data_IF_446251426127
#
_entry.id   IF_446251426127
#
_cell.length_a   1.000
_cell.length_b   1.000
_cell.length_c   1.000
_cell.angle_alpha   90.00
_cell.angle_beta   90.00
_cell.angle_gamma   90.00
#
_symmetry.space_group_name_H-M   'P 1'
#
loop_
_entity.id
_entity.type
_entity.pdbx_description
1 polymer ?
#
# COMPACT_ATOMS: atom_id res chain seq x y z
N UNK A 1 31.18 29.41 16.74
CA UNK A 1 31.90 28.14 16.32
C UNK A 1 31.80 27.39 17.95
N UNK A 2 31.06 26.66 17.57
CA UNK A 2 30.60 25.53 18.85
C UNK A 2 31.20 23.80 18.04
N UNK A 3 32.25 23.60 18.79
CA UNK A 3 32.76 22.38 18.16
C UNK A 3 32.29 21.14 18.53
N UNK A 4 31.76 20.27 17.96
CA UNK A 4 30.87 18.75 18.59
C UNK A 4 32.79 18.40 18.52
N UNK A 5 32.90 17.91 20.52
CA UNK A 5 33.86 17.00 20.43
C UNK A 5 33.51 15.39 20.25
N UNK A 6 33.79 14.71 19.48
CA UNK A 6 33.77 13.36 19.46
C UNK A 6 34.59 12.75 20.40
N UNK A 7 33.60 12.04 21.47
CA UNK A 7 34.07 11.39 22.45
C UNK A 7 33.50 10.30 22.94
N UNK A 8 33.88 8.97 22.76
CA UNK A 8 33.78 7.50 23.17
C UNK A 8 32.65 7.03 21.92
N UNK A 9 33.47 5.00 21.90
CA UNK A 9 33.06 4.55 21.16
C UNK A 9 31.56 3.40 21.57
N UNK A 10 30.39 3.92 21.85
CA UNK A 10 29.41 3.45 22.64
C UNK A 10 28.18 4.44 22.52
N UNK A 11 28.17 5.09 20.84
CA UNK A 11 27.10 5.26 20.43
C UNK A 11 26.35 4.71 18.91
N UNK A 12 26.79 3.98 18.38
CA UNK A 12 26.66 3.51 16.71
C UNK A 12 24.98 3.09 16.40
N UNK A 13 24.05 3.21 17.18
CA UNK A 13 22.56 3.70 16.54
C UNK A 13 21.87 4.52 18.16
N UNK A 14 22.01 5.85 17.58
CA UNK A 14 20.65 6.83 18.66
C UNK A 14 19.68 6.43 17.55
N UNK A 15 18.82 5.46 17.34
CA UNK A 15 17.27 5.77 16.81
C UNK A 15 16.22 6.38 17.55
N UNK A 16 16.21 7.13 18.44
CA UNK A 16 15.37 8.52 18.60
C UNK A 16 14.90 9.42 17.58
N UNK A 17 16.04 9.58 16.33
CA UNK A 17 15.45 10.16 15.39
C UNK A 17 14.64 9.38 14.53
N UNK A 18 14.49 8.21 14.30
CA UNK A 18 13.89 7.84 13.58
C UNK A 18 12.23 7.58 13.43
N UNK A 19 11.64 8.50 14.85
CA UNK A 19 10.55 8.91 15.02
C UNK A 19 10.49 9.93 15.01
N UNK A 20 10.73 11.05 14.86
CA UNK A 20 10.82 12.36 14.74
C UNK A 20 10.22 12.83 13.35
N UNK A 21 9.67 13.98 13.80
CA UNK A 21 9.23 14.19 12.13
C UNK A 21 10.11 15.46 11.50
N UNK A 22 9.79 14.93 10.28
CA UNK A 22 10.79 15.80 9.43
C UNK A 22 9.91 17.18 8.60
N UNK A 23 10.90 17.75 7.89
CA UNK A 23 10.19 19.12 6.98
C UNK A 23 10.29 18.30 5.70
N UNK A 24 9.64 19.47 4.65
CA UNK A 24 9.88 19.18 3.51
C UNK A 24 10.82 19.50 2.84
N UNK A 25 11.73 18.88 1.89
CA UNK A 25 12.71 19.81 0.74
C UNK A 25 12.04 19.55 -0.58
N UNK A 26 11.72 20.86 -0.93
CA UNK A 26 10.65 20.69 -2.44
C UNK A 26 11.55 20.65 -3.28
N UNK A 27 12.71 21.56 -2.79
CA UNK A 27 13.64 22.08 -3.96
C UNK A 27 14.87 20.92 -4.02
N UNK A 28 15.46 20.46 -5.61
CA UNK A 28 16.03 19.56 -5.37
C UNK A 28 17.61 19.76 -4.69
N UNK A 29 17.91 19.29 -3.59
CA UNK A 29 19.16 19.61 -2.51
C UNK A 29 20.25 18.87 -3.63
N UNK A 30 22.01 19.30 -3.64
CA UNK A 30 22.65 18.55 -4.19
C UNK A 30 23.62 17.95 -2.48
N UNK A 31 23.40 16.62 -2.10
CA UNK A 31 23.61 16.03 -1.05
C UNK A 31 25.40 16.07 -1.12
N UNK A 32 26.20 16.35 0.04
CA UNK A 32 27.79 15.52 -0.18
C UNK A 32 27.51 14.49 0.68
N UNK A 33 28.84 13.35 -0.06
CA UNK A 33 29.19 12.36 -0.03
C UNK A 33 30.05 12.13 0.48
N UNK A 34 30.36 10.62 1.10
CA UNK A 34 32.19 10.21 0.76
C UNK A 34 31.94 8.69 -0.03
N UNK A 35 32.75 8.59 -0.41
CA UNK A 35 33.41 7.62 -0.89
C UNK A 35 33.03 7.89 -2.80
N UNK A 36 33.16 7.09 -3.96
CA UNK A 36 32.85 7.37 -5.61
C UNK A 36 31.84 6.36 -5.52
N UNK A 37 30.76 6.99 -6.33
CA UNK A 37 29.64 6.41 -6.95
C UNK A 37 30.18 5.51 -8.32
N UNK A 38 29.56 3.66 -8.60
CA UNK A 38 30.15 3.66 -9.57
C UNK A 38 29.63 4.40 -11.13
N UNK A 39 30.16 4.71 -12.30
CA UNK A 39 29.86 5.81 -13.05
C UNK A 39 28.59 5.19 -14.11
N UNK A 40 28.44 3.66 -13.55
CA UNK A 40 27.20 3.20 -14.34
C UNK A 40 25.91 3.21 -13.77
N UNK A 41 26.47 4.05 -12.55
CA UNK A 41 24.93 4.42 -11.77
C UNK A 41 23.76 5.33 -11.95
N UNK A 42 23.52 5.66 -12.62
CA UNK A 42 22.36 6.40 -12.84
C UNK A 42 20.79 6.23 -13.11
N UNK A 43 20.47 7.01 -12.38
CA UNK A 43 18.83 6.43 -11.81
C UNK A 43 18.20 7.53 -10.57
N UNK A 44 17.17 6.96 -10.31
CA UNK A 44 16.09 7.61 -9.31
C UNK A 44 15.75 6.39 -8.05
N UNK A 45 16.78 7.15 -6.85
CA UNK A 45 16.00 5.89 -5.99
C UNK A 45 14.59 6.34 -5.07
N UNK A 46 13.57 5.90 -5.25
CA UNK A 46 12.02 6.36 -4.26
C UNK A 46 12.67 5.59 -3.18
N UNK A 47 12.16 6.31 -2.27
CA UNK A 47 12.00 5.79 -0.56
C UNK A 47 10.48 6.43 -0.05
N UNK A 48 9.85 5.54 0.61
CA UNK A 48 8.78 5.76 1.40
C UNK A 48 8.49 5.37 2.72
N UNK A 49 7.86 6.41 3.87
CA UNK A 49 8.02 6.21 5.22
C UNK A 49 7.28 7.16 5.70
N UNK A 50 7.00 7.04 7.42
CA UNK A 50 6.55 8.02 7.90
C UNK A 50 7.14 8.40 8.01
N UNK A 51 7.28 10.75 7.98
CA UNK A 51 8.23 11.39 8.08
C UNK A 51 7.43 12.33 8.92
N UNK A 52 6.09 12.33 9.28
CA UNK A 52 5.88 12.90 10.32
C UNK A 52 5.03 12.36 11.59
N UNK A 53 5.21 12.49 12.74
CA UNK A 53 4.32 11.85 14.09
C UNK A 53 3.65 12.43 14.80
N UNK A 54 3.48 13.69 14.37
CA UNK A 54 2.11 14.93 15.23
C UNK A 54 1.76 15.50 13.76
N UNK A 55 0.89 15.74 14.62
CA UNK A 55 -0.32 17.18 13.46
C UNK A 55 0.61 18.34 14.04
N UNK A 56 0.61 19.27 12.92
CA UNK A 56 0.99 20.54 13.13
C UNK A 56 2.18 20.97 14.51
N UNK A 57 3.24 20.05 14.78
CA UNK A 57 3.54 20.41 15.82
C UNK A 57 3.10 20.19 17.23
N UNK A 58 2.11 19.67 17.17
CA UNK A 58 1.47 19.88 18.46
C UNK A 58 1.44 18.33 18.95
N UNK A 59 2.38 18.13 20.45
CA UNK A 59 2.48 17.13 20.79
C UNK A 59 1.58 16.17 21.68
N UNK A 60 0.50 16.89 21.50
CA UNK A 60 -1.18 16.41 21.59
C UNK A 60 -1.80 15.32 20.62
N UNK A 61 -1.27 15.28 19.12
CA UNK A 61 -1.87 14.87 18.26
C UNK A 61 -1.02 13.61 17.89
N UNK A 62 0.44 13.34 18.62
CA UNK A 62 1.48 11.89 18.51
C UNK A 62 0.95 11.09 17.75
N UNK A 63 1.34 10.71 17.19
CA UNK A 63 0.83 8.88 16.39
C UNK A 63 0.96 8.18 17.16
N UNK A 64 0.36 7.17 17.89
CA UNK A 64 0.81 5.95 18.60
C UNK A 64 1.39 4.42 17.87
N UNK A 65 1.95 4.57 17.00
CA UNK A 65 2.24 4.03 16.15
C UNK A 65 2.77 3.98 14.85
N UNK A 66 4.27 3.27 14.67
CA UNK A 66 5.45 3.34 13.56
C UNK A 66 5.03 3.56 11.97
N UNK A 67 3.39 3.20 11.83
CA UNK A 67 2.98 3.11 10.80
C UNK A 67 1.88 3.91 10.33
N UNK A 68 1.26 4.76 11.02
CA UNK A 68 0.71 5.91 11.34
C UNK A 68 1.06 7.17 10.97
N UNK A 69 2.39 7.43 10.98
CA UNK A 69 3.05 8.82 10.37
C UNK A 69 2.94 9.22 9.10
N UNK A 70 2.46 10.03 8.90
CA UNK A 70 2.22 10.81 7.59
C UNK A 70 3.29 10.31 6.24
N UNK A 71 2.81 10.01 5.12
CA UNK A 71 3.51 9.56 4.27
C UNK A 71 4.48 10.44 3.99
N UNK A 72 6.10 10.48 4.01
CA UNK A 72 6.55 11.24 3.16
C UNK A 72 7.68 10.41 2.35
N UNK A 73 7.82 10.88 1.25
CA UNK A 73 8.81 10.38 -0.21
C UNK A 73 9.95 11.28 -0.26
N UNK A 74 11.07 10.25 -0.06
CA UNK A 74 12.56 10.72 -0.82
C UNK A 74 12.85 10.25 -2.11
N UNK A 75 13.50 10.91 -2.64
CA UNK A 75 14.11 10.87 -4.07
C UNK A 75 15.40 11.22 -4.04
N UNK A 76 16.27 10.41 -4.47
CA UNK A 76 17.96 10.48 -4.72
C UNK A 76 17.81 10.21 -6.16
N UNK A 77 18.10 11.28 -6.94
CA UNK A 77 18.55 11.30 -8.47
C UNK A 77 20.65 11.33 -8.32
N UNK A 78 20.61 10.34 -8.36
CA UNK A 78 22.14 9.58 -8.94
C UNK A 78 22.77 9.76 -10.32
N UNK A 79 23.66 10.37 -10.10
CA UNK A 79 24.98 10.54 -11.33
C UNK A 79 26.01 10.08 -10.99
N UNK A 80 26.60 9.02 -11.06
CA UNK A 80 28.19 8.22 -11.04
C UNK A 80 28.38 9.00 -12.01
N UNK A 81 27.86 9.06 -13.00
CA UNK A 81 28.81 10.25 -13.96
C UNK A 81 29.56 11.57 -13.74
N UNK A 82 28.87 12.20 -12.99
CA UNK A 82 29.16 13.72 -13.09
C UNK A 82 29.57 13.46 -11.08
N UNK A 83 29.28 12.13 -10.38
CA UNK A 83 29.36 12.23 -8.88
C UNK A 83 28.17 13.20 -8.21
N UNK A 84 27.09 12.81 -8.70
CA UNK A 84 26.05 14.23 -7.98
C UNK A 84 25.18 12.92 -7.48
N UNK A 85 24.27 13.37 -6.36
CA UNK A 85 23.44 12.99 -6.24
C UNK A 85 22.21 13.95 -5.47
N UNK A 86 21.01 14.40 -5.98
CA UNK A 86 20.21 15.68 -5.65
C UNK A 86 19.21 14.53 -5.00
N UNK A 87 18.87 15.58 -3.81
CA UNK A 87 17.87 15.10 -3.35
C UNK A 87 16.61 15.90 -3.29
N UNK A 88 15.47 14.84 -3.04
CA UNK A 88 14.06 16.12 -2.59
C UNK A 88 13.38 14.89 -1.71
N UNK A 89 12.32 15.62 -0.39
CA UNK A 89 11.57 15.56 0.14
C UNK A 89 10.19 15.89 0.37
N UNK A 90 9.04 15.46 0.01
CA UNK A 90 7.78 15.79 0.29
C UNK A 90 6.41 15.01 0.79
N UNK A 91 6.14 15.04 1.48
CA UNK A 91 4.47 14.21 2.23
C UNK A 91 3.79 14.42 1.10
N UNK A 92 2.88 13.23 0.93
CA UNK A 92 2.14 12.52 -0.25
C UNK A 92 0.46 13.50 0.33
N UNK A 93 0.56 14.41 -0.23
CA UNK A 93 -0.39 15.28 -0.14
C UNK A 93 -1.73 14.77 0.16
N UNK A 94 -2.11 13.84 0.35
CA UNK A 94 -3.58 12.20 0.33
C UNK A 94 -4.82 13.82 1.17
N UNK A 95 -5.97 13.00 1.15
CA UNK A 95 -6.68 13.46 1.91
C UNK A 95 -6.64 13.18 3.42
N UNK A 96 -6.66 12.31 3.76
CA UNK A 96 -6.02 12.04 5.38
C UNK A 96 -5.05 13.40 5.65
N UNK A 97 -4.20 13.37 5.26
CA UNK A 97 -2.69 14.18 5.43
C UNK A 97 -3.32 15.71 5.56
N UNK A 98 -4.32 16.23 4.37
CA UNK A 98 -4.65 17.83 3.98
C UNK A 98 -5.77 17.82 5.25
N UNK A 99 -6.69 17.28 5.07
CA UNK A 99 -7.57 17.10 6.07
C UNK A 99 -7.53 17.47 7.39
N UNK A 100 -6.55 16.39 8.18
CA UNK A 100 -5.69 16.91 9.34
C UNK A 100 -5.18 17.34 9.65
N UNK A 101 -3.70 18.17 8.70
CA UNK A 101 -3.62 19.13 9.08
C UNK A 101 -3.81 20.99 8.78
N UNK A 102 -4.94 20.72 8.15
CA UNK A 102 -6.24 21.83 8.58
C UNK A 102 -6.92 21.71 8.98
N UNK A 103 -7.33 20.39 10.05
CA UNK A 103 -8.44 20.36 11.41
C UNK A 103 -7.30 20.53 12.10
N UNK A 104 -5.93 20.30 12.66
CA UNK A 104 -5.47 20.40 13.46
C UNK A 104 -5.52 18.85 14.14
N UNK A 105 -6.19 18.26 14.25
CA UNK A 105 -6.28 16.43 14.42
C UNK A 105 -6.80 15.59 13.16
N UNK A 106 -6.44 14.46 13.82
CA UNK A 106 -6.53 13.12 13.20
C UNK A 106 -8.06 12.71 12.27
N UNK A 107 -7.65 13.46 10.91
CA UNK A 107 -9.37 13.23 10.29
C UNK A 107 -9.94 11.63 10.34
N UNK A 108 -9.08 10.36 9.23
CA UNK A 108 -9.16 8.96 9.26
C UNK A 108 -8.51 8.24 10.11
N UNK A 109 -9.12 7.34 10.77
CA UNK A 109 -8.38 5.68 11.45
C UNK A 109 -7.12 5.22 10.46
N UNK A 110 -5.99 5.37 11.29
CA UNK A 110 -4.81 4.55 11.07
C UNK A 110 -4.75 3.46 11.29
N UNK A 111 -3.66 2.67 11.34
CA UNK A 111 -3.53 1.38 11.46
C UNK A 111 -3.50 1.50 13.28
N UNK A 112 -2.70 1.87 14.11
CA UNK A 112 -3.09 1.65 15.48
C UNK A 112 -3.81 3.01 16.36
N UNK A 113 -3.47 4.16 15.51
CA UNK A 113 -4.45 5.47 16.17
C UNK A 113 -5.44 5.61 15.92
N UNK A 114 -6.51 5.80 16.40
CA UNK A 114 -7.76 6.47 16.14
C UNK A 114 -8.22 7.63 15.99
N UNK A 115 -9.06 8.60 15.41
CA UNK A 115 -9.02 10.05 15.82
C UNK A 115 -10.29 9.91 16.88
N UNK A 116 -10.44 10.87 17.50
CA UNK A 116 -10.33 11.23 18.87
C UNK A 116 -12.27 11.39 18.56
N UNK A 117 -12.77 10.70 17.82
CA UNK A 117 -14.69 11.11 17.70
C UNK A 117 -15.33 10.83 18.95
N UNK A 118 -16.58 11.72 18.87
CA UNK A 118 -17.58 11.69 19.87
C UNK A 118 -17.80 10.30 19.39
N UNK A 119 -18.77 10.22 20.81
CA UNK A 119 -19.78 8.45 20.24
C UNK A 119 -20.66 8.82 19.56
N UNK A 120 -21.73 10.21 19.31
CA UNK A 120 -22.66 10.36 18.50
C UNK A 120 -21.88 10.60 16.88
N UNK A 121 -20.41 11.26 16.75
CA UNK A 121 -19.88 10.80 15.45
C UNK A 121 -19.72 9.08 14.66
N UNK A 122 -19.52 8.46 15.59
CA UNK A 122 -19.16 7.25 15.49
C UNK A 122 -20.26 6.06 15.28
N UNK A 123 -21.55 6.69 16.04
CA UNK A 123 -22.50 6.04 15.49
C UNK A 123 -23.10 6.53 13.88
N UNK A 124 -23.02 8.01 13.96
CA UNK A 124 -23.32 8.48 12.53
C UNK A 124 -22.49 7.48 11.64
N UNK A 125 -21.85 7.33 11.51
CA UNK A 125 -20.88 6.73 10.32
C UNK A 125 -21.02 4.99 10.86
N UNK A 126 -21.48 4.51 11.50
CA UNK A 126 -21.83 2.97 11.30
C UNK A 126 -23.08 3.06 10.83
N UNK A 127 -24.29 3.80 10.92
CA UNK A 127 -25.55 3.77 10.70
C UNK A 127 -25.53 4.42 8.98
N UNK A 128 -24.69 5.33 8.94
CA UNK A 128 -25.20 6.33 7.67
C UNK A 128 -23.87 6.77 6.68
N UNK A 129 -22.76 5.97 6.87
CA UNK A 129 -21.82 6.38 6.08
C UNK A 129 -20.54 5.19 5.92
N UNK A 130 -21.42 4.00 4.59
CA UNK A 130 -20.76 3.18 4.04
C UNK A 130 -19.94 3.58 2.99
N UNK A 131 -18.90 4.87 2.58
CA UNK A 131 -18.30 5.58 2.04
C UNK A 131 -16.56 5.24 2.12
N UNK A 132 -16.39 4.98 1.04
CA UNK A 132 -14.69 5.28 0.19
C UNK A 132 -14.34 6.35 1.56
N UNK A 133 -14.79 7.00 1.71
CA UNK A 133 -14.27 8.41 3.01
C UNK A 133 -13.91 8.11 3.76
N UNK A 134 -14.03 6.37 4.56
CA UNK A 134 -14.06 6.34 6.09
C UNK A 134 -12.91 5.95 6.29
N UNK A 135 -11.79 5.11 4.79
CA UNK A 135 -10.57 4.26 5.10
C UNK A 135 -9.39 5.30 4.63
N UNK A 136 -8.52 5.19 5.54
CA UNK A 136 -7.07 5.86 5.52
C UNK A 136 -6.48 5.95 3.69
N UNK A 137 -6.09 6.96 3.38
CA UNK A 137 -5.55 7.35 2.07
C UNK A 137 -4.07 7.84 2.54
N UNK A 138 -3.30 7.62 3.48
CA UNK A 138 -2.37 7.75 4.34
C UNK A 138 -1.07 6.72 3.79
N UNK A 139 -0.32 6.78 2.29
CA UNK A 139 0.74 5.64 1.75
C UNK A 139 1.78 5.47 2.32
N UNK A 140 1.78 5.32 3.30
CA UNK A 140 3.17 5.62 4.07
C UNK A 140 3.79 4.05 4.16
N UNK A 141 3.61 3.18 3.36
CA UNK A 141 4.78 1.94 3.19
C UNK A 141 5.68 1.57 2.32
N UNK A 142 4.80 1.84 1.13
CA UNK A 142 5.99 1.36 -0.20
C UNK A 142 5.81 2.61 -1.29
N UNK A 143 6.72 2.47 -2.32
CA UNK A 143 6.83 3.30 -3.31
C UNK A 143 6.98 3.15 -4.34
N UNK A 144 6.42 2.67 -5.45
CA UNK A 144 7.01 1.46 -6.64
C UNK A 144 6.12 1.90 -8.12
N UNK A 145 6.82 1.85 -9.06
CA UNK A 145 6.12 2.07 -10.64
C UNK A 145 5.10 0.74 -11.09
N UNK A 146 4.26 1.20 -11.17
CA UNK A 146 3.59 0.72 -12.28
C UNK A 146 3.08 1.25 -13.53
N UNK A 147 2.99 0.45 -14.36
CA UNK A 147 2.68 1.28 -15.81
C UNK A 147 2.95 2.43 -15.74
N UNK A 148 4.55 3.10 -15.37
CA UNK A 148 5.14 4.06 -15.49
C UNK A 148 4.43 5.02 -15.07
N UNK A 149 3.58 4.82 -13.57
CA UNK A 149 3.23 5.70 -12.51
C UNK A 149 3.88 5.36 -11.43
N UNK A 150 4.20 6.60 -10.82
CA UNK A 150 4.91 6.40 -9.07
C UNK A 150 3.82 6.09 -8.48
N UNK A 151 3.24 5.06 -7.91
CA UNK A 151 2.25 5.02 -7.01
C UNK A 151 3.10 4.98 -5.64
N UNK A 152 2.47 5.71 -4.37
CA UNK A 152 2.74 5.28 -3.06
C UNK A 152 1.67 4.46 -2.51
N UNK A 153 2.00 3.49 -1.52
CA UNK A 153 0.76 2.34 -1.17
C UNK A 153 0.67 2.46 0.19
N UNK A 154 -0.13 1.43 0.50
CA UNK A 154 -0.90 1.24 2.03
C UNK A 154 -1.68 0.07 1.99
N UNK A 155 -1.48 -0.52 2.77
CA UNK A 155 -2.63 -2.09 2.91
C UNK A 155 -4.19 -1.64 3.04
N UNK A 156 -4.58 -0.23 2.24
CA UNK A 156 -6.10 0.13 2.17
C UNK A 156 -6.47 -0.20 0.63
N UNK A 157 -7.05 -0.07 0.49
CA UNK A 157 -7.26 -0.54 -1.26
C UNK A 157 -6.99 1.16 -2.12
N UNK A 158 -6.42 2.44 -1.22
CA UNK A 158 -6.40 3.30 -1.81
C UNK A 158 -5.08 3.51 -1.92
N UNK A 159 -4.01 3.80 -2.80
CA UNK A 159 -2.87 4.16 -3.75
C UNK A 159 -3.28 5.67 -4.01
N UNK A 160 -1.42 6.83 -3.74
CA UNK A 160 -1.44 8.19 -4.19
C UNK A 160 -0.49 7.95 -5.71
N UNK A 161 -1.00 8.94 -6.87
CA UNK A 161 -0.38 9.00 -8.04
C UNK A 161 0.67 10.10 -7.63
N UNK A 162 2.06 9.73 -8.08
CA UNK A 162 2.92 11.26 -7.94
C UNK A 162 3.39 11.19 -9.03
N UNK A 163 4.05 12.68 -9.59
CA UNK A 163 4.46 12.99 -10.02
C UNK A 163 6.17 13.05 -9.99
N UNK A 164 6.99 11.85 -11.00
CA UNK A 164 8.28 11.21 -10.40
C UNK A 164 9.60 12.37 -10.29
N UNK A 165 9.04 13.41 -10.78
CA UNK A 165 10.30 14.58 -11.12
C UNK A 165 9.72 15.40 -9.53
N UNK A 166 8.62 15.84 -9.69
CA UNK A 166 8.54 17.14 -8.40
C UNK A 166 7.74 16.30 -7.22
N UNK A 167 7.46 14.94 -6.98
CA UNK A 167 7.03 13.72 -6.33
C UNK A 167 5.23 14.88 -5.68
N UNK A 168 5.25 15.71 -6.52
CA UNK A 168 3.59 16.00 -6.01
C UNK A 168 2.84 15.29 -6.45
N UNK A 169 1.47 15.52 -5.41
CA UNK A 169 0.37 14.64 -5.58
C UNK A 169 -0.75 14.81 -6.43
N UNK A 170 -0.49 13.64 -7.60
CA UNK A 170 -1.34 14.25 -8.77
C UNK A 170 -2.90 13.25 -8.52
N UNK A 171 -3.40 12.40 -7.97
CA UNK A 171 -4.43 12.13 -7.50
C UNK A 171 -4.44 10.43 -6.58
N UNK A 172 -5.46 9.97 -5.97
CA UNK A 172 -5.94 8.92 -5.88
C UNK A 172 -6.58 8.01 -6.35
N UNK A 173 -5.56 6.90 -6.47
CA UNK A 173 -6.12 5.91 -7.15
C UNK A 173 -6.36 4.44 -6.23
N UNK A 174 -7.93 3.92 -6.72
CA UNK A 174 -8.74 3.26 -5.90
C UNK A 174 -8.50 1.86 -6.38
N UNK A 175 -8.18 0.90 -5.73
CA UNK A 175 -8.12 -0.32 -6.09
C UNK A 175 -9.53 -1.41 -5.63
N UNK A 176 -10.62 -1.04 -6.18
CA UNK A 176 -11.86 -1.51 -6.06
C UNK A 176 -12.22 -2.61 -7.10
N UNK A 177 -12.71 -4.05 -7.35
CA UNK A 177 -14.03 -4.31 -8.21
C UNK A 177 -15.11 -3.81 -8.02
N UNK A 178 -15.67 -2.66 -8.85
CA UNK A 178 -16.83 -2.71 -9.26
C UNK A 178 -17.87 -3.50 -8.64
N UNK A 179 -18.43 -3.15 -7.65
CA UNK A 179 -19.43 -4.23 -6.89
C UNK A 179 -21.14 -3.47 -6.53
N UNK A 180 -21.56 -3.81 -6.91
CA UNK A 180 -23.12 -3.24 -6.70
C UNK A 180 -23.71 -2.85 -5.25
N UNK A 181 -24.27 -2.27 -4.69
CA UNK A 181 -23.94 -1.32 -3.53
C UNK A 181 -24.83 -2.37 -2.49
N UNK A 182 -25.16 -3.41 -2.76
CA UNK A 182 -25.75 -4.81 -2.40
C UNK A 182 -24.59 -5.52 -1.68
N UNK A 183 -23.37 -5.35 -2.64
CA UNK A 183 -22.09 -6.38 -2.07
C UNK A 183 -21.68 -5.29 -1.49
N UNK A 184 -20.87 -4.28 -1.20
CA UNK A 184 -20.48 -3.44 -0.07
C UNK A 184 -19.73 -4.22 1.23
N UNK A 185 -18.28 -3.72 0.96
CA UNK A 185 -17.52 -5.05 1.89
C UNK A 185 -17.93 -4.31 3.20
N UNK A 186 -17.47 -5.08 4.04
CA UNK A 186 -17.32 -4.87 5.66
C UNK A 186 -15.81 -4.48 5.91
N UNK A 187 -14.93 -5.04 5.49
CA UNK A 187 -13.56 -4.50 4.96
C UNK A 187 -13.11 -4.94 3.95
N UNK A 188 -12.22 -3.98 3.39
CA UNK A 188 -11.19 -4.62 2.26
C UNK A 188 -9.69 -4.01 2.27
N UNK A 189 -9.10 -4.94 1.87
CA UNK A 189 -7.24 -4.53 2.36
C UNK A 189 -6.92 -4.80 1.03
N UNK A 190 -5.97 -3.78 0.73
CA UNK A 190 -4.60 -4.50 -0.26
C UNK A 190 -3.51 -4.74 0.51
N UNK A 191 -2.67 -5.36 -0.58
CA UNK A 191 -0.96 -5.38 -0.36
C UNK A 191 -0.42 -4.27 -0.71
N UNK A 192 0.30 -3.56 -0.06
CA UNK A 192 1.46 -3.05 -0.51
C UNK A 192 2.55 -3.06 -1.30
N UNK A 193 2.90 -4.47 -1.44
CA UNK A 193 4.30 -5.12 -2.18
C UNK A 193 2.99 -6.01 -3.04
N UNK A 194 3.36 -5.04 -4.12
CA UNK A 194 2.79 -5.49 -5.77
C UNK A 194 4.40 -5.93 -6.31
N UNK A 195 4.09 -7.16 -6.54
CA UNK A 195 4.89 -7.73 -7.48
C UNK A 195 5.42 -7.60 -8.90
N UNK A 196 6.61 -7.86 -9.69
CA UNK A 196 6.53 -7.82 -11.23
C UNK A 196 6.78 -9.39 -11.99
N UNK A 197 5.44 -9.36 -12.47
CA UNK A 197 5.89 -11.01 -13.39
C UNK A 197 6.89 -10.39 -14.66
N UNK A 198 8.18 -10.81 -14.63
CA UNK A 198 8.36 -10.57 -15.86
C UNK A 198 8.53 -10.82 -17.03
N UNK A 199 8.40 -12.52 -16.76
CA UNK A 199 8.04 -13.36 -18.11
C UNK A 199 6.89 -12.87 -18.66
N UNK A 200 5.69 -12.36 -18.09
CA UNK A 200 4.55 -12.21 -18.75
C UNK A 200 4.45 -10.28 -18.35
N UNK A 201 5.19 -9.73 -18.15
CA UNK A 201 5.12 -8.14 -17.93
C UNK A 201 3.81 -7.56 -17.52
N UNK A 202 3.70 -8.28 -16.09
CA UNK A 202 2.51 -7.88 -15.40
C UNK A 202 2.83 -7.57 -14.33
N UNK A 203 2.67 -6.55 -13.19
CA UNK A 203 2.34 -5.91 -11.98
C UNK A 203 0.99 -7.41 -11.59
N UNK A 204 1.44 -8.03 -10.24
CA UNK A 204 0.71 -8.85 -9.31
C UNK A 204 0.22 -8.04 -8.74
N UNK A 205 -0.83 -7.75 -8.06
CA UNK A 205 -1.56 -7.44 -6.64
C UNK A 205 -2.64 -8.39 -6.05
N UNK A 206 -2.74 -8.39 -4.82
CA UNK A 206 -3.42 -8.96 -4.37
C UNK A 206 -4.44 -8.05 -3.22
N UNK A 207 -5.85 -8.58 -2.78
CA UNK A 207 -6.46 -7.89 -1.52
C UNK A 207 -7.18 -9.30 -0.61
N UNK A 208 -7.99 -8.56 0.70
CA UNK A 208 -9.06 -9.41 1.23
C UNK A 208 -10.16 -8.58 1.27
N UNK A 209 -11.21 -9.23 1.08
CA UNK A 209 -12.20 -8.12 1.36
C UNK A 209 -13.61 -9.40 2.53
N UNK A 210 -14.08 -8.65 3.09
CA UNK A 210 -15.27 -9.28 3.88
C UNK A 210 -16.71 -8.67 3.56
N UNK A 211 -17.72 -9.67 3.02
CA UNK A 211 -18.63 -8.58 2.89
C UNK A 211 -19.99 -9.74 3.71
N UNK A 212 -21.56 -9.04 3.33
CA UNK A 212 -22.23 -10.43 4.23
C UNK A 212 -22.66 -11.60 3.39
N UNK A 213 -22.48 -11.60 2.51
CA UNK A 213 -22.23 -12.97 1.67
C UNK A 213 -21.15 -13.76 2.18
N UNK A 214 -20.18 -13.52 2.36
CA UNK A 214 -18.66 -14.49 2.63
C UNK A 214 -17.43 -13.63 2.70
N UNK A 215 -16.43 -14.10 2.92
CA UNK A 215 -14.96 -13.63 2.81
C UNK A 215 -14.62 -13.94 0.91
N UNK A 216 -13.77 -12.71 0.67
CA UNK A 216 -12.57 -13.06 -0.49
C UNK A 216 -11.64 -12.66 -0.59
N UNK A 217 -10.48 -13.64 -1.22
CA UNK A 217 -9.17 -13.27 -1.84
C UNK A 217 -9.24 -12.58 -3.30
N UNK A 218 -9.01 -11.45 -4.19
CA UNK A 218 -9.09 -11.26 -4.86
C UNK A 218 -7.72 -11.29 -5.55
N UNK A 219 -7.26 -11.58 -6.80
CA UNK A 219 -5.79 -11.06 -7.71
C UNK A 219 -6.02 -10.48 -8.28
N UNK A 220 -5.48 -9.54 -8.88
CA UNK A 220 -5.31 -8.26 -9.78
C UNK A 220 -3.93 -8.23 -10.43
N UNK A 221 -4.53 -8.23 -12.21
CA UNK A 221 -2.95 -8.34 -13.02
C UNK A 221 -2.98 -7.10 -13.53
N UNK A 222 -1.85 -6.41 -13.42
CA UNK A 222 -1.60 -5.07 -14.21
C UNK A 222 -0.78 -5.18 -15.24
N UNK A 223 -1.42 -5.54 -16.58
CA UNK A 223 -0.61 -5.44 -17.99
C UNK A 223 0.71 -4.32 -17.91
N UNK A 224 2.02 -4.71 -17.83
CA UNK A 224 2.78 -3.54 -18.47
C UNK A 224 2.85 -2.62 -19.33
N UNK A 225 2.21 -2.62 -20.41
CA UNK A 225 1.85 -2.26 -22.00
C UNK A 225 1.20 -1.19 -21.84
N UNK A 226 1.66 0.27 -21.80
CA UNK A 226 0.69 1.02 -21.97
C UNK A 226 0.71 1.48 -23.84
N UNK A 227 0.38 0.72 -24.65
CA UNK A 227 -0.73 1.24 -26.06
C UNK A 227 -0.71 2.20 -25.73
N UNK A 228 -0.03 3.50 -26.46
CA UNK A 228 -0.46 5.03 -26.98
C UNK A 228 -1.85 4.97 -27.05
N UNK A 229 -2.64 4.50 -27.47
CA UNK A 229 -4.31 4.23 -27.26
C UNK A 229 -5.07 4.01 -26.48
N UNK A 230 -4.71 4.67 -25.90
CA UNK A 230 -6.17 4.68 -24.22
C UNK A 230 -7.78 5.12 -25.39
N UNK A 231 -8.52 4.37 -25.24
CA UNK A 231 -9.91 4.68 -25.57
C UNK A 231 -10.31 6.03 -24.79
N UNK A 232 -10.42 7.11 -25.41
CA UNK A 232 -11.05 8.14 -24.70
C UNK A 232 -12.89 7.54 -24.39
N UNK A 233 -12.76 7.02 -22.92
CA UNK A 233 -14.13 6.01 -22.41
C UNK A 233 -14.99 7.11 -22.32
N UNK A 234 -16.47 7.01 -23.00
CA UNK A 234 -17.27 8.37 -22.32
C UNK A 234 -17.79 7.48 -21.47
N UNK A 235 -18.41 8.31 -20.48
CA UNK A 235 -19.28 7.60 -19.45
C UNK A 235 -19.51 6.14 -19.81
N UNK A 236 -20.62 6.03 -20.54
CA UNK A 236 -21.43 5.00 -21.02
C UNK A 236 -20.97 3.85 -21.50
N UNK A 237 -19.96 4.25 -22.42
CA UNK A 237 -18.78 3.01 -22.54
C UNK A 237 -18.15 2.29 -21.29
N UNK A 238 -17.92 3.44 -20.11
CA UNK A 238 -17.03 3.28 -19.16
C UNK A 238 -17.93 2.39 -18.52
N UNK A 239 -19.49 2.66 -18.24
CA UNK A 239 -20.51 1.37 -17.74
C UNK A 239 -20.29 0.08 -18.31
N UNK A 240 -20.12 -0.11 -19.27
CA UNK A 240 -19.82 -1.25 -20.24
C UNK A 240 -18.39 -2.03 -20.01
N UNK A 241 -17.31 -1.31 -20.00
CA UNK A 241 -15.87 -1.54 -19.78
C UNK A 241 -15.91 -2.17 -17.99
N UNK A 242 -16.75 -1.43 -17.29
CA UNK A 242 -16.85 -1.92 -15.91
C UNK A 242 -17.84 -3.20 -15.56
N UNK A 243 -18.83 -3.38 -16.73
CA UNK A 243 -19.74 -4.67 -16.51
C UNK A 243 -19.13 -5.96 -17.54
N UNK A 244 -17.70 -5.81 -17.90
CA UNK A 244 -16.83 -6.62 -18.47
C UNK A 244 -15.79 -6.84 -17.49
N UNK A 245 -15.06 -5.31 -16.60
CA UNK A 245 -13.56 -5.86 -16.58
C UNK A 245 -14.36 -6.07 -15.14
N UNK A 246 -14.03 -6.99 -14.12
CA UNK A 246 -14.38 -7.29 -12.56
C UNK A 246 -13.43 -6.14 -11.73
N UNK A 247 -12.33 -5.93 -12.43
CA UNK A 247 -11.13 -4.55 -11.30
C UNK A 247 -11.02 -3.30 -12.37
N UNK A 248 -11.06 -2.32 -12.23
CA UNK A 248 -10.93 -1.31 -12.84
C UNK A 248 -10.05 -0.37 -11.74
N UNK A 249 -8.74 -0.24 -12.30
CA UNK A 249 -7.92 0.98 -11.71
C UNK A 249 -8.48 2.45 -11.89
N UNK A 250 -9.18 2.71 -11.37
CA UNK A 250 -9.48 4.11 -11.73
C UNK A 250 -9.17 5.30 -11.16
N UNK A 251 -8.55 6.60 -11.67
CA UNK A 251 -8.26 7.56 -11.26
C UNK A 251 -9.61 7.95 -10.43
N UNK A 252 -10.26 8.24 -8.79
CA UNK A 252 -11.12 9.20 -8.54
C UNK A 252 -11.21 10.26 -9.20
N UNK A 253 -12.61 10.73 -8.91
CA UNK A 253 -12.86 12.31 -8.70
C UNK A 253 -12.08 13.04 -7.94
N UNK A 254 -11.05 12.99 -7.42
CA UNK A 254 -9.91 13.65 -6.25
C UNK A 254 -8.46 13.66 -7.07
N UNK A 255 -8.57 13.71 -8.60
CA UNK A 255 -7.38 14.78 -9.16
C UNK A 255 -7.67 15.43 -9.44
N UNK A 256 -6.04 15.99 -8.95
CA UNK A 256 -5.79 17.59 -9.12
C UNK A 256 -5.93 18.50 -10.01
N UNK A 257 -6.01 19.23 -10.64
CA UNK A 257 -5.68 20.17 -11.92
C UNK A 257 -4.75 19.72 -12.91
N UNK A 258 -3.46 19.99 -12.08
CA UNK A 258 -2.10 19.15 -12.84
C UNK A 258 -2.33 17.42 -12.98
N UNK A 259 -3.09 16.62 -12.05
CA UNK A 259 -3.46 15.40 -12.28
C UNK A 259 -4.86 15.21 -13.92
N UNK A 260 -5.44 16.20 -13.66
CA UNK A 260 -6.27 15.53 -15.17
C UNK A 260 -5.06 16.09 -16.06
N UNK A 261 -4.11 17.15 -16.25
CA UNK A 261 -3.35 17.78 -17.21
C UNK A 261 -2.90 16.85 -17.60
N UNK A 262 -2.29 16.06 -16.71
CA UNK A 262 -1.08 15.01 -16.49
C UNK A 262 -1.72 13.40 -17.66
N UNK A 263 -2.74 13.60 -17.87
CA UNK A 263 -3.17 12.53 -18.68
C UNK A 263 -2.77 11.46 -19.01
N UNK A 264 -2.02 10.50 -17.74
CA UNK A 264 -1.88 9.22 -18.09
C UNK A 264 -3.14 8.29 -16.46
N UNK A 265 -4.24 7.50 -17.85
CA UNK A 265 -4.62 6.60 -17.51
C UNK A 265 -4.21 4.97 -16.75
N UNK A 266 -3.61 4.75 -15.75
CA UNK A 266 -3.76 3.64 -15.56
C UNK A 266 -4.30 2.86 -15.82
N UNK A 267 -4.32 1.63 -16.97
CA UNK A 267 -5.43 0.35 -17.83
C UNK A 267 -5.95 -0.07 -16.65
N UNK A 268 -7.24 -0.86 -16.97
CA UNK A 268 -8.17 -1.58 -16.46
C UNK A 268 -7.35 -3.25 -16.41
N UNK A 269 -7.60 -3.69 -15.24
CA UNK A 269 -6.86 -5.01 -15.33
C UNK A 269 -7.90 -5.77 -16.02
N UNK A 270 -7.50 -6.84 -17.26
CA UNK A 270 -8.14 -7.89 -17.93
C UNK A 270 -8.37 -9.10 -17.06
N UNK A 271 -7.45 -9.32 -16.35
CA UNK A 271 -7.09 -10.70 -15.97
C UNK A 271 -6.98 -10.15 -14.06
N UNK A 272 -8.33 -11.29 -13.68
CA UNK A 272 -8.40 -11.33 -12.24
C UNK A 272 -9.44 -12.51 -11.72
N UNK A 273 -8.39 -12.96 -10.69
CA UNK A 273 -9.32 -14.30 -10.05
C UNK A 273 -9.96 -13.87 -8.64
N UNK A 274 -10.72 -14.28 -8.31
CA UNK A 274 -11.29 -14.91 -7.09
C UNK A 274 -11.42 -16.24 -6.47
N UNK A 275 -11.41 -15.71 -4.78
CA UNK A 275 -11.05 -17.30 -4.40
C UNK A 275 -11.96 -16.98 -2.99
N UNK A 276 -13.07 -18.34 -2.52
CA UNK A 276 -13.80 -17.90 -1.67
C UNK A 276 -12.71 -18.14 -0.87
N UNK A 277 -12.84 -17.83 0.92
CA UNK A 277 -12.13 -18.32 2.04
C UNK A 277 -12.50 -18.09 3.49
N UNK A 278 -12.47 -18.79 4.31
CA UNK A 278 -12.81 -19.34 5.61
C UNK A 278 -12.95 -18.05 6.53
N UNK A 279 -11.58 -17.28 6.19
CA UNK A 279 -11.66 -15.89 7.11
C UNK A 279 -10.64 -15.16 6.41
N UNK A 280 -10.98 -13.57 6.74
CA UNK A 280 -9.58 -13.00 6.37
C UNK A 280 -8.52 -12.66 6.88
N UNK A 281 -7.40 -13.19 6.40
CA UNK A 281 -6.39 -13.27 7.13
C UNK A 281 -5.61 -11.45 6.98
N UNK A 282 -4.45 -11.38 7.73
CA UNK A 282 -3.50 -10.28 7.34
C UNK A 282 -2.29 -10.83 6.65
N UNK A 283 -1.97 -10.35 5.56
CA UNK A 283 -1.13 -10.93 4.46
C UNK A 283 -0.64 -9.41 3.70
N UNK A 284 0.50 -9.28 4.27
CA UNK A 284 1.46 -7.88 4.23
C UNK A 284 1.81 -8.37 2.84
N UNK A 285 2.94 -9.17 2.21
CA UNK A 285 2.97 -9.81 1.38
C UNK A 285 2.77 -10.84 0.67
N UNK A 286 3.33 -11.07 -0.23
CA UNK A 286 3.13 -12.37 -1.20
C UNK A 286 4.76 -12.37 -2.12
N UNK A 287 5.20 -13.63 -2.58
CA UNK A 287 5.83 -13.67 -3.43
C UNK A 287 5.19 -14.74 -4.69
N UNK A 288 6.61 -14.65 -5.95
CA UNK A 288 6.20 -15.31 -7.40
C UNK A 288 7.19 -16.15 -7.46
N UNK A 289 6.94 -17.44 -7.70
CA UNK A 289 7.99 -18.04 -8.53
C UNK A 289 8.21 -17.98 -10.24
N UNK A 290 8.45 -18.66 -11.12
CA UNK A 290 8.49 -18.47 -12.54
C UNK A 290 6.90 -18.51 -13.19
N UNK A 291 6.32 -19.55 -12.56
CA UNK A 291 4.43 -20.07 -13.06
C UNK A 291 3.51 -19.87 -11.92
N UNK A 292 4.39 -19.66 -10.66
CA UNK A 292 3.26 -19.50 -9.47
C UNK A 292 3.55 -18.70 -8.65
N UNK A 293 2.08 -17.99 -8.01
CA UNK A 293 2.27 -17.03 -7.14
C UNK A 293 1.56 -17.86 -5.89
N UNK A 294 2.46 -17.50 -4.72
CA UNK A 294 2.40 -17.95 -3.49
C UNK A 294 2.21 -17.33 -2.21
N UNK A 295 0.95 -17.47 -1.48
CA UNK A 295 0.43 -16.44 -0.71
C UNK A 295 0.59 -17.11 0.93
N UNK A 296 0.70 -16.86 1.27
CA UNK A 296 0.84 -17.16 2.80
C UNK A 296 -0.31 -16.45 3.80
N UNK A 297 -1.44 -17.43 4.26
CA UNK A 297 -2.52 -17.10 4.86
C UNK A 297 -2.07 -17.71 6.37
N UNK A 298 -1.22 -16.50 7.13
CA UNK A 298 -0.89 -16.59 8.51
C UNK A 298 -2.61 -16.42 9.37
N UNK A 299 -2.27 -17.05 10.31
CA UNK A 299 -3.52 -17.10 11.49
C UNK A 299 -4.00 -16.19 12.05
N UNK A 300 -3.65 -14.49 11.25
CA UNK A 300 -3.71 -13.53 11.55
C UNK A 300 -5.00 -12.82 11.47
N UNK A 301 -6.28 -13.07 12.15
CA UNK A 301 -7.72 -12.98 11.02
C UNK A 301 -8.46 -11.73 11.57
N UNK A 302 -9.20 -10.83 10.88
CA UNK A 302 -10.15 -9.91 11.17
C UNK A 302 -11.22 -10.46 11.42
N UNK A 303 -11.85 -10.42 12.57
CA UNK A 303 -13.00 -10.78 13.19
C UNK A 303 -14.09 -9.38 12.78
N UNK A 304 -15.33 -10.12 12.62
CA UNK A 304 -16.42 -8.99 12.70
C UNK A 304 -16.83 -8.92 13.88
N UNK A 305 -16.74 -9.07 14.71
CA UNK A 305 -17.38 -8.77 16.54
C UNK A 305 -16.41 -7.49 16.73
N UNK A 306 -14.81 -7.94 16.68
CA UNK A 306 -14.25 -6.50 17.09
C UNK A 306 -14.10 -5.52 16.10
N UNK A 307 -14.35 -5.96 14.54
CA UNK A 307 -14.55 -4.89 13.70
C UNK A 307 -15.76 -3.86 13.91
N UNK A 308 -16.80 -4.14 14.78
CA UNK A 308 -18.34 -3.91 14.43
C UNK A 308 -17.77 -2.81 16.29
N UNK A 309 -17.33 -3.93 17.66
CA UNK A 309 -17.66 -3.13 18.84
C UNK A 309 -16.06 -2.04 18.69
N UNK A 310 -15.28 -1.81 17.72
CA UNK A 310 -13.64 -1.00 17.39
C UNK A 310 -14.52 0.30 16.65
N UNK A 311 -15.64 -0.07 15.96
CA UNK A 311 -16.12 1.06 15.47
C UNK A 311 -17.07 1.86 15.80
N UNK A 312 -18.23 0.93 16.84
CA UNK A 312 -18.55 1.79 17.68
C UNK A 312 -18.04 2.56 18.97
N UNK A 313 -16.89 1.31 19.87
CA UNK A 313 -16.41 2.12 20.84
C UNK A 313 -14.89 2.85 20.97
N UNK A 314 -14.54 2.94 19.25
CA UNK A 314 -13.46 3.40 19.28
C UNK A 314 -11.98 2.46 19.46
N UNK A 315 -11.14 2.80 18.86
CA UNK A 315 -9.99 1.63 18.61
C UNK A 315 -8.98 1.61 16.80
N UNK A 316 -8.58 1.43 17.13
CA UNK A 316 -7.41 1.09 15.66
C UNK A 316 -7.68 -0.58 14.95
N UNK A 317 -7.37 -0.24 13.89
CA UNK A 317 -7.31 -1.37 12.66
C UNK A 317 -6.40 -2.83 13.60
N UNK A 318 -5.76 -2.20 14.27
CA UNK A 318 -5.07 -3.45 15.22
C UNK A 318 -5.93 -4.67 15.37
N UNK A 319 -6.66 -3.45 16.81
CA UNK A 319 -6.82 -4.42 17.39
C UNK A 319 -8.73 -4.97 16.79
N UNK A 320 -8.85 -5.12 15.54
CA UNK A 320 -10.09 -5.53 15.09
C UNK A 320 -9.50 -6.92 14.15
N UNK A 321 -8.04 -7.54 14.24
CA UNK A 321 -7.30 -8.38 14.13
C UNK A 321 -7.10 -9.59 15.51
N UNK A 322 -7.06 -10.80 15.52
CA UNK A 322 -6.61 -11.69 16.75
C UNK A 322 -5.98 -13.09 16.14
N UNK A 323 -4.95 -13.27 16.97
CA UNK A 323 -4.10 -14.42 16.33
C UNK A 323 -4.69 -15.56 17.03
N UNK A 324 -5.23 -16.68 16.20
CA UNK A 324 -5.31 -18.10 16.08
C UNK A 324 -4.58 -19.20 16.15
N UNK A 325 -3.34 -19.07 16.12
CA UNK A 325 -2.13 -19.65 15.90
C UNK A 325 -2.46 -20.92 16.38
N UNK A 326 -2.57 -21.16 17.16
CA UNK A 326 -2.88 -22.27 18.41
C UNK A 326 -4.36 -23.16 17.88
N UNK A 327 -4.91 -22.79 17.24
CA UNK A 327 -5.80 -24.15 16.61
C UNK A 327 -6.30 -23.80 14.79
N UNK A 328 -5.38 -22.68 14.19
CA UNK A 328 -5.41 -22.89 12.57
C UNK A 328 -3.87 -22.99 12.27
N UNK A 329 -3.76 -23.44 11.35
CA UNK A 329 -2.31 -23.56 10.14
C UNK A 329 -2.45 -21.92 9.98
N UNK A 330 -1.07 -22.11 9.05
CA UNK A 330 -0.75 -21.11 8.31
C UNK A 330 -0.55 -21.92 7.08
N UNK A 331 -1.52 -21.02 5.86
CA UNK A 331 -1.83 -21.81 5.01
C UNK A 331 -1.24 -21.62 3.55
N UNK A 332 -0.30 -22.06 2.72
CA UNK A 332 0.13 -21.62 1.64
C UNK A 332 -0.65 -21.88 0.60
N UNK A 333 -1.58 -21.10 0.46
CA UNK A 333 -1.88 -21.03 -1.56
C UNK A 333 -0.82 -20.72 -2.69
N UNK A 334 -0.82 -21.87 -3.39
CA UNK A 334 -0.54 -21.58 -4.67
C UNK A 334 -1.38 -21.73 -5.74
N UNK A 335 -1.31 -20.98 -6.72
CA UNK A 335 -1.73 -20.20 -7.84
C UNK A 335 -1.36 -19.80 -9.00
N UNK A 336 -1.29 -20.45 -10.16
CA UNK A 336 -0.82 -20.63 -11.33
C UNK A 336 -0.77 -18.85 -11.64
N UNK A 337 0.36 -18.04 -12.24
CA UNK A 337 0.41 -16.98 -12.97
C UNK A 337 -0.37 -16.94 -14.34
N UNK A 338 -0.36 -18.57 -15.18
CA UNK A 338 -0.97 -18.50 -16.10
C UNK A 338 -2.05 -18.72 -15.74
N UNK A 339 -2.72 -19.41 -15.37
CA UNK A 339 -4.35 -19.98 -15.95
C UNK A 339 -5.54 -19.20 -14.73
N UNK A 340 -4.77 -18.85 -13.57
CA UNK A 340 -5.60 -18.28 -12.34
C UNK A 340 -5.68 -19.89 -11.39
N UNK A 341 -5.75 -20.48 -11.76
CA UNK A 341 -6.18 -21.88 -10.90
C UNK A 341 -5.43 -21.28 -9.59
N UNK A 342 -6.29 -22.94 -8.60
CA UNK A 342 -5.24 -22.77 -7.48
C UNK A 342 -5.11 -24.33 -7.24
N UNK A 343 -3.44 -24.55 -7.80
CA UNK A 343 -2.49 -25.92 -7.78
C UNK A 343 -2.19 -26.51 -6.51
N UNK A 344 -2.71 -25.94 -5.32
CA UNK A 344 -2.37 -26.54 -4.11
C UNK A 344 -3.02 -25.14 -2.91
N UNK A 345 -3.12 -26.02 -2.13
CA UNK A 345 -3.73 -25.13 -0.49
C UNK A 345 -2.97 -26.36 0.37
N UNK A 346 -1.89 -25.79 0.81
CA UNK A 346 -1.14 -26.60 1.95
C UNK A 346 -1.16 -25.98 3.28
N UNK A 347 -1.54 -26.99 4.08
CA UNK A 347 -1.11 -26.39 5.54
C UNK A 347 0.31 -26.51 6.42
N UNK A 348 0.72 -25.53 6.89
CA UNK A 348 1.74 -25.76 7.51
C UNK A 348 1.90 -25.39 9.21
N UNK A 349 2.98 -25.11 10.07
CA UNK A 349 3.36 -24.30 11.57
C UNK A 349 2.68 -22.75 11.48
N UNK A 350 1.51 -22.73 12.58
CA UNK A 350 1.48 -21.23 12.67
C UNK A 350 2.73 -20.60 12.81
N UNK A 351 3.02 -19.05 12.07
CA UNK A 351 3.47 -18.63 12.54
C UNK A 351 3.15 -16.88 11.72
N UNK A 352 3.98 -15.82 12.62
CA UNK A 352 3.78 -14.41 11.82
C UNK A 352 4.66 -14.25 10.55
N UNK A 353 4.12 -13.67 9.52
CA UNK A 353 5.48 -13.16 8.64
C UNK A 353 4.46 -11.41 7.99
N UNK A 354 5.86 -10.83 8.01
CA UNK A 354 5.23 -9.77 6.97
C UNK A 354 5.98 -10.11 5.34
N UNK A 355 7.29 -9.96 5.66
CA UNK A 355 7.96 -9.94 4.21
C UNK A 355 7.99 -11.37 4.17
N UNK A 356 7.99 -11.79 2.56
CA UNK A 356 8.82 -12.80 1.69
C UNK A 356 9.76 -12.25 1.22
N UNK A 357 10.98 -13.01 1.18
CA UNK A 357 12.32 -13.03 0.58
C UNK A 357 11.90 -13.33 -0.93
N UNK A 358 12.11 -14.64 -1.18
CA UNK A 358 12.19 -15.03 -2.17
C UNK A 358 10.96 -16.25 -2.42
N UNK A 359 10.74 -16.74 -4.12
CA UNK A 359 10.25 -17.86 -4.39
C UNK A 359 10.63 -18.32 -5.60
N UNK A 360 11.27 -19.79 -5.73
CA UNK A 360 11.75 -20.35 -6.92
C UNK A 360 11.45 -21.73 -6.64
N UNK A 361 11.01 -22.27 -8.13
CA UNK A 361 10.86 -23.90 -8.63
C UNK A 361 12.31 -24.43 -8.83
N UNK A 362 12.35 -25.84 -7.73
CA UNK A 362 13.45 -26.75 -7.80
C UNK A 362 13.64 -27.36 -9.11
N UNK A 363 14.75 -26.99 -10.17
CA UNK A 363 14.83 -27.56 -11.63
C UNK A 363 14.38 -29.65 -11.64
N UNK A 364 14.99 -29.76 -10.13
CA UNK A 364 15.09 -31.20 -10.38
C UNK A 364 13.81 -32.15 -9.74
N UNK A 365 12.80 -31.22 -9.45
CA UNK A 365 11.38 -31.48 -8.60
C UNK A 365 11.17 -30.53 -9.27
N UNK A 366 9.75 -30.62 -10.13
CA UNK A 366 8.57 -29.58 -10.52
C UNK A 366 7.02 -30.36 -9.51
N UNK A 367 7.84 -30.82 -8.45
CA UNK A 367 6.44 -30.38 -7.22
C UNK A 367 7.13 -30.28 -6.24
N UNK A 368 8.10 -29.16 -6.05
CA UNK A 368 8.85 -28.71 -5.18
C UNK A 368 8.90 -27.37 -5.58
N UNK A 369 8.57 -26.01 -4.40
CA UNK A 369 8.73 -24.67 -4.64
C UNK A 369 9.08 -24.39 -3.13
N UNK A 370 10.79 -23.86 -3.65
CA UNK A 370 11.47 -22.68 -2.13
C UNK A 370 10.91 -21.89 -1.87
N UNK A 371 10.47 -21.14 -0.97
CA UNK A 371 9.34 -19.68 0.01
C UNK A 371 10.40 -19.88 0.85
N UNK A 372 11.08 -18.45 0.63
CA UNK A 372 12.00 -17.93 1.92
C UNK A 372 11.39 -16.66 2.48
#
# INVERSE_FOLDING_TARGET
MTTLSVDTEEQVWNNYNLFTSTKESTDEEIIKFQGNIPEWLKGNLYRNGPGAHEINDDPKTTFNHAFDGFAFIQKYNIDGSSQTVGFRGSFVKSRTYTESIKNGSLKTRQFGTDPCQSILGRFQNLFFGRDSTTHTDDTGVTVQMVQNELLALTETTTGNILDPDTLEHLGALVTLPYGRPKDSPIISMATAHVMFDNKRKMTVGYGNRMTNKGNFLDIVFIPDDISDEVPKVNDDDMDELISRSRYLLYLTDNITERGKNYNRRIKATTKSFRFPCDHVCYMHSASISENYLILTEIPYHFTKFYGLWYSVTGGSVTQMFKWNGETMPTYFRIISLDTGEQIAYIPGPAFFQFHHINSYECENNKKKIIVD
#
